data_IF_057225319172
#
_entry.id   IF_057225319172
#
_cell.length_a   1.000
_cell.length_b   1.000
_cell.length_c   1.000
_cell.angle_alpha   90.00
_cell.angle_beta   90.00
_cell.angle_gamma   90.00
#
_symmetry.space_group_name_H-M   'P 1'
#
loop_
_entity.id
_entity.type
_entity.pdbx_description
1 polymer ?
#
# COMPACT_ATOMS: atom_id res chain seq x y z
N UNK A 1 -6.28 -24.25 9.76
CA UNK A 1 -6.69 -24.09 8.27
C UNK A 1 -7.16 -22.63 8.17
N UNK A 2 -6.20 -22.42 6.96
CA UNK A 2 -6.55 -20.96 6.40
C UNK A 2 -7.93 -20.72 5.61
N UNK A 3 -8.76 -19.97 5.87
CA UNK A 3 -10.10 -19.74 5.55
C UNK A 3 -9.65 -17.96 5.05
N UNK A 4 -9.24 -17.02 5.14
CA UNK A 4 -8.76 -15.60 3.97
C UNK A 4 -7.08 -15.66 3.92
N UNK A 5 -7.01 -14.83 3.20
CA UNK A 5 -5.70 -14.01 3.10
C UNK A 5 -6.04 -12.72 2.91
N UNK A 6 -4.95 -11.94 3.63
CA UNK A 6 -5.48 -10.21 3.75
C UNK A 6 -4.03 -9.99 3.07
N UNK A 7 -4.02 -9.13 2.46
CA UNK A 7 -2.88 -8.58 1.98
C UNK A 7 -2.85 -7.27 1.75
N UNK A 8 -1.71 -6.63 2.13
CA UNK A 8 -1.51 -4.91 2.02
C UNK A 8 -1.34 -4.80 0.51
N UNK A 9 -1.44 -3.45 0.16
CA UNK A 9 -1.63 -2.56 -1.46
C UNK A 9 -0.44 -2.86 -1.73
N UNK A 10 0.22 -1.34 -0.85
CA UNK A 10 1.08 -0.52 -1.80
C UNK A 10 2.80 -1.41 -1.70
N UNK A 11 3.18 -1.67 -2.94
CA UNK A 11 4.77 -2.75 -2.52
C UNK A 11 3.59 -3.80 -2.67
N UNK A 12 2.78 -4.54 -2.35
CA UNK A 12 2.49 -6.35 -2.58
C UNK A 12 2.11 -6.38 -3.31
N UNK A 13 0.58 -5.93 -3.70
CA UNK A 13 -0.05 -6.24 -4.71
C UNK A 13 0.36 -5.33 -6.45
N UNK A 14 1.12 -4.51 -6.36
CA UNK A 14 1.56 -3.67 -7.51
C UNK A 14 2.85 -2.72 -6.57
N UNK A 15 4.04 -2.69 -7.80
CA UNK A 15 4.63 -1.55 -7.61
C UNK A 15 4.49 0.02 -7.12
N UNK A 16 4.76 0.15 -6.15
CA UNK A 16 3.92 1.79 -5.63
C UNK A 16 5.18 3.07 -5.60
N UNK A 17 6.61 1.94 -4.91
CA UNK A 17 7.59 2.93 -5.23
C UNK A 17 8.16 3.85 -6.56
N UNK A 18 7.69 2.68 -7.51
CA UNK A 18 8.33 3.27 -9.19
C UNK A 18 7.14 4.30 -9.33
N UNK A 19 5.23 3.98 -8.97
CA UNK A 19 4.54 4.67 -9.46
C UNK A 19 4.65 6.03 -8.66
N UNK A 20 5.03 6.04 -7.54
CA UNK A 20 5.18 7.13 -6.40
C UNK A 20 6.42 8.28 -7.40
N UNK A 21 7.49 8.08 -7.35
CA UNK A 21 8.62 8.20 -8.15
C UNK A 21 8.00 8.59 -9.54
N UNK A 22 7.66 8.51 -10.31
CA UNK A 22 7.20 8.93 -11.47
C UNK A 22 6.05 9.38 -11.70
N UNK A 23 5.06 9.59 -10.89
CA UNK A 23 3.78 10.72 -10.39
C UNK A 23 4.44 12.09 -9.81
N UNK A 24 5.39 11.99 -8.85
CA UNK A 24 6.31 12.94 -8.26
C UNK A 24 6.86 14.11 -9.31
N UNK A 25 7.56 12.79 -10.41
CA UNK A 25 8.07 13.60 -11.84
C UNK A 25 7.40 14.86 -12.65
N UNK A 26 5.88 14.24 -12.55
CA UNK A 26 4.86 14.25 -13.91
C UNK A 26 4.45 15.84 -13.04
N UNK A 27 4.10 15.60 -11.51
CA UNK A 27 3.62 17.36 -10.80
C UNK A 27 5.19 17.78 -10.42
N UNK A 28 6.45 17.42 -10.70
CA UNK A 28 7.51 18.69 -10.70
C UNK A 28 7.91 19.08 -12.44
N UNK A 29 6.95 18.62 -13.39
CA UNK A 29 6.68 19.17 -14.97
C UNK A 29 5.45 20.37 -14.94
N UNK A 30 4.75 19.91 -14.15
CA UNK A 30 3.52 20.59 -13.78
C UNK A 30 4.28 22.33 -13.39
N UNK A 31 4.96 21.35 -11.88
CA UNK A 31 5.13 23.25 -11.12
C UNK A 31 6.48 23.43 -12.00
N UNK A 32 7.62 23.06 -12.80
CA UNK A 32 8.25 23.95 -13.48
C UNK A 32 7.44 25.01 -14.62
N UNK A 33 6.21 24.20 -15.79
CA UNK A 33 6.02 24.92 -16.63
C UNK A 33 4.95 25.95 -16.23
N UNK A 34 4.20 26.06 -14.90
CA UNK A 34 3.61 26.84 -14.98
C UNK A 34 3.84 28.01 -13.50
N UNK A 35 5.22 27.97 -12.92
CA UNK A 35 5.66 28.64 -11.90
C UNK A 35 7.33 29.14 -12.08
N UNK A 36 7.69 28.29 -13.27
CA UNK A 36 9.27 28.22 -13.51
C UNK A 36 9.95 27.98 -12.36
N UNK A 37 9.55 27.24 -11.48
CA UNK A 37 10.34 26.40 -10.19
C UNK A 37 11.35 25.03 -10.78
N UNK A 38 12.54 25.17 -10.43
CA UNK A 38 13.81 24.14 -10.91
C UNK A 38 13.13 22.87 -10.19
N UNK A 39 13.19 21.95 -10.61
CA UNK A 39 13.34 20.26 -10.20
C UNK A 39 13.92 20.26 -8.66
N UNK A 40 14.99 20.97 -8.59
CA UNK A 40 15.86 20.67 -7.09
C UNK A 40 15.06 21.90 -5.98
N UNK A 41 14.36 22.98 -6.47
CA UNK A 41 13.76 23.66 -5.85
C UNK A 41 12.42 23.03 -5.11
N UNK A 42 11.27 22.44 -5.77
CA UNK A 42 10.21 21.74 -6.08
C UNK A 42 10.74 20.64 -5.12
N UNK A 43 11.62 19.62 -5.04
CA UNK A 43 12.04 18.65 -4.68
C UNK A 43 12.45 18.96 -3.27
N UNK A 44 12.75 19.81 -2.82
CA UNK A 44 13.50 20.16 -1.57
C UNK A 44 12.12 20.66 -0.50
N UNK A 45 11.02 21.63 -1.46
CA UNK A 45 9.94 21.96 -0.79
C UNK A 45 9.24 20.83 -0.22
N UNK A 46 8.59 19.60 -1.50
CA UNK A 46 8.35 18.93 -1.21
C UNK A 46 9.11 17.95 -0.01
N UNK A 47 10.12 17.50 0.22
CA UNK A 47 10.72 16.95 0.77
C UNK A 47 10.41 17.61 2.66
N UNK A 48 10.85 18.92 2.61
CA UNK A 48 10.31 19.69 3.95
C UNK A 48 8.39 19.62 4.00
N UNK A 49 7.86 19.89 3.20
CA UNK A 49 6.11 19.68 3.25
C UNK A 49 5.78 18.48 4.00
N UNK A 50 6.36 16.92 3.30
CA UNK A 50 6.27 15.75 3.63
C UNK A 50 6.86 15.52 5.02
N UNK A 51 7.86 15.91 5.83
CA UNK A 51 8.39 15.38 6.66
C UNK A 51 7.27 16.68 7.67
N UNK A 52 7.34 18.13 7.42
CA UNK A 52 6.23 18.57 8.53
C UNK A 52 4.99 18.35 9.22
N UNK A 53 4.70 17.63 7.53
CA UNK A 53 3.19 16.97 7.72
C UNK A 53 3.34 15.70 8.85
N UNK A 54 4.15 14.91 8.34
CA UNK A 54 3.89 13.73 9.37
C UNK A 54 4.64 14.42 10.82
N UNK A 55 5.82 14.93 11.13
CA UNK A 55 6.28 15.56 12.27
C UNK A 55 4.98 16.55 13.08
N UNK A 56 3.74 16.65 12.54
CA UNK A 56 2.47 17.21 13.04
C UNK A 56 1.60 16.66 13.41
N UNK A 57 1.38 15.45 12.11
CA UNK A 57 0.00 14.72 12.62
C UNK A 57 0.63 13.05 12.94
N UNK A 58 1.71 12.60 13.36
CA UNK A 58 2.33 11.60 13.66
C UNK A 58 1.91 10.44 12.39
N UNK A 59 1.99 9.20 13.13
CA UNK A 59 1.43 8.24 12.59
C UNK A 59 -0.35 7.75 12.31
N UNK A 60 -0.54 8.60 11.43
CA UNK A 60 -2.18 8.68 10.97
C UNK A 60 -2.35 8.59 9.35
N UNK A 61 -3.21 8.12 8.99
CA UNK A 61 -3.78 8.40 7.58
C UNK A 61 -3.68 9.55 6.95
N UNK A 62 -3.78 10.55 7.90
CA UNK A 62 -3.30 12.26 7.04
C UNK A 62 -2.41 12.64 6.86
N UNK A 63 -1.54 12.03 7.56
CA UNK A 63 -0.11 12.31 7.72
C UNK A 63 0.48 11.78 6.50
N UNK A 64 0.16 11.19 5.18
CA UNK A 64 0.34 10.89 4.05
C UNK A 64 -0.81 11.08 3.27
N UNK A 65 -1.54 12.42 3.00
CA UNK A 65 -1.93 13.06 2.44
C UNK A 65 -1.53 13.92 1.51
N UNK A 66 -0.91 13.74 0.38
CA UNK A 66 -1.21 14.31 -0.84
C UNK A 66 -1.32 15.71 -0.85
N UNK A 67 -2.57 15.91 -0.74
CA UNK A 67 -2.99 17.19 -0.85
C UNK A 67 -2.40 18.61 0.11
N UNK A 68 -2.31 17.89 1.68
CA UNK A 68 -1.58 18.55 2.25
C UNK A 68 -0.07 18.71 2.09
N UNK A 69 0.60 17.58 1.78
CA UNK A 69 2.29 18.47 0.93
C UNK A 69 2.18 19.30 -0.09
N UNK A 70 1.23 18.81 -0.67
CA UNK A 70 1.53 20.06 -2.05
C UNK A 70 1.10 21.33 -1.98
N UNK A 71 -0.38 21.08 -0.81
CA UNK A 71 -0.10 22.51 -0.30
C UNK A 71 1.04 23.30 0.24
N UNK A 72 1.39 22.45 1.45
CA UNK A 72 2.88 22.81 1.73
C UNK A 72 3.95 23.55 1.21
N UNK A 73 4.06 22.55 -0.09
CA UNK A 73 5.37 22.73 -1.15
C UNK A 73 5.19 24.19 -1.37
N UNK A 74 4.04 24.36 -1.81
CA UNK A 74 3.83 25.64 -2.80
C UNK A 74 4.06 26.81 -1.56
N UNK A 75 3.48 26.63 -0.07
CA UNK A 75 4.18 27.38 0.56
C UNK A 75 5.43 27.70 1.01
N UNK A 76 6.06 26.44 0.85
CA UNK A 76 7.46 26.78 1.06
C UNK A 76 8.16 27.12 -0.41
N UNK A 77 7.47 27.95 -1.64
CA UNK A 77 8.26 28.01 -2.34
C UNK A 77 7.60 29.34 -2.35
N UNK A 78 6.87 30.25 -1.59
CA UNK A 78 5.83 31.39 -0.91
C UNK A 78 5.43 31.54 -2.34
N UNK A 79 4.26 30.70 -2.77
CA UNK A 79 3.46 30.37 -3.38
C UNK A 79 1.93 30.57 -3.06
N UNK A 80 0.41 31.09 -3.33
CA UNK A 80 -0.54 30.81 -2.61
C UNK A 80 -1.16 29.16 -3.05
N UNK A 81 -1.19 28.38 -2.12
CA UNK A 81 -1.67 27.23 -2.26
C UNK A 81 -2.78 26.56 -2.97
N UNK A 82 -3.75 27.40 -3.14
CA UNK A 82 -5.31 27.23 -3.57
C UNK A 82 -5.26 27.25 -4.83
N UNK A 83 -3.84 28.45 -5.40
CA UNK A 83 -3.64 28.54 -7.15
C UNK A 83 -3.42 27.33 -7.71
N UNK A 84 -2.84 26.24 -6.86
CA UNK A 84 -2.32 24.99 -7.88
C UNK A 84 -2.44 23.73 -6.74
N UNK A 85 -2.35 23.75 -5.77
CA UNK A 85 -2.58 22.64 -5.18
C UNK A 85 -3.27 21.34 -5.28
N UNK A 86 -4.47 21.98 -5.77
CA UNK A 86 -5.26 21.15 -6.25
C UNK A 86 -5.14 20.16 -7.99
N UNK A 87 -4.82 20.96 -8.34
CA UNK A 87 -4.55 20.47 -10.15
C UNK A 87 -2.84 19.95 -9.76
N UNK A 88 -2.02 20.04 -8.97
CA UNK A 88 -0.69 19.35 -8.48
C UNK A 88 -1.77 17.80 -8.00
N UNK A 89 -2.43 17.49 -7.21
CA UNK A 89 -3.12 16.93 -6.11
C UNK A 89 -3.94 15.51 -7.79
N UNK A 90 -4.30 16.39 -8.40
CA UNK A 90 -5.24 15.72 -9.24
C UNK A 90 -4.41 14.86 -10.80
N UNK A 91 -3.48 15.48 -10.98
CA UNK A 91 -2.30 15.39 -11.89
C UNK A 91 -1.41 13.63 -11.42
N UNK A 92 -0.66 14.03 -10.19
CA UNK A 92 -0.29 13.12 -9.27
C UNK A 92 -1.20 11.97 -8.98
N UNK A 93 -2.35 11.83 -9.00
CA UNK A 93 -3.18 10.72 -8.38
C UNK A 93 -3.93 10.35 -10.04
N UNK A 94 -4.30 11.37 -11.44
CA UNK A 94 -3.98 10.92 -12.32
C UNK A 94 -3.57 9.92 -12.61
N UNK A 95 -2.25 10.47 -12.92
CA UNK A 95 -0.83 9.99 -13.46
C UNK A 95 -0.65 8.72 -12.46
N UNK A 96 -0.97 8.55 -12.03
CA UNK A 96 0.03 7.56 -10.43
C UNK A 96 -1.55 6.04 -10.67
N UNK A 97 -2.61 6.73 -10.44
CA UNK A 97 -3.98 5.61 -11.01
C UNK A 97 -3.77 5.12 -12.49
N UNK A 98 -3.84 6.17 -13.53
CA UNK A 98 -3.38 5.54 -14.98
C UNK A 98 -2.42 4.36 -15.38
N UNK A 99 -1.43 4.86 -14.73
CA UNK A 99 -0.31 3.55 -14.56
C UNK A 99 -0.18 2.53 -13.96
N UNK A 100 -1.04 1.98 -12.76
CA UNK A 100 -1.28 1.50 -11.81
C UNK A 100 -1.53 -0.62 -12.67
N UNK A 101 -0.81 -1.29 -11.88
CA UNK A 101 -1.05 -2.69 -12.59
C UNK A 101 -0.71 -3.84 -11.64
N UNK A 102 -1.09 -4.51 -11.65
CA UNK A 102 -0.78 -6.07 -10.45
C UNK A 102 0.11 -6.13 -11.13
N UNK A 103 0.96 -7.05 -9.97
CA UNK A 103 2.18 -7.65 -10.33
C UNK A 103 2.09 -8.73 -11.29
N UNK A 104 2.29 -9.44 -12.06
CA UNK A 104 2.22 -10.81 -12.72
C UNK A 104 1.84 -11.93 -12.02
N UNK A 105 1.42 -12.89 -11.86
CA UNK A 105 0.38 -14.07 -11.26
C UNK A 105 -0.24 -13.80 -9.78
N UNK A 106 -0.72 -12.25 -9.81
CA UNK A 106 -1.32 -11.68 -8.72
C UNK A 106 -2.56 -12.04 -9.13
N UNK A 107 -3.24 -11.81 -10.49
CA UNK A 107 -4.48 -11.90 -10.46
C UNK A 107 -4.58 -13.17 -10.51
N UNK A 108 -3.89 -14.47 -11.26
CA UNK A 108 -3.86 -15.92 -11.32
C UNK A 108 -4.09 -16.13 -9.70
N UNK A 109 -3.54 -15.87 -9.15
CA UNK A 109 -3.94 -16.36 -7.16
C UNK A 109 -5.05 -15.71 -6.81
N UNK A 110 -5.35 -14.41 -6.84
CA UNK A 110 -6.86 -13.83 -6.47
C UNK A 110 -7.96 -15.28 -6.89
N UNK A 111 -8.27 -15.24 -8.65
CA UNK A 111 -8.60 -15.95 -9.01
C UNK A 111 -8.88 -17.50 -8.22
N UNK A 112 -7.40 -18.21 -8.31
CA UNK A 112 -7.52 -19.26 -7.20
C UNK A 112 -7.62 -19.20 -6.27
N UNK A 113 -7.68 -18.29 -5.11
CA UNK A 113 -8.65 -18.09 -3.88
C UNK A 113 -9.51 -18.51 -3.87
N UNK A 114 -10.23 -17.50 -5.12
CA UNK A 114 -11.88 -17.20 -5.12
C UNK A 114 -12.17 -18.48 -5.71
N UNK A 115 -11.48 -19.30 -6.59
CA UNK A 115 -12.32 -20.78 -7.15
C UNK A 115 -12.27 -21.87 -5.79
N UNK A 116 -11.56 -21.72 -4.48
CA UNK A 116 -11.53 -22.41 -3.13
C UNK A 116 -12.44 -21.54 -2.20
N UNK A 117 -12.84 -20.53 -2.45
CA UNK A 117 -13.79 -20.12 -1.20
C UNK A 117 -12.94 -19.52 -0.44
N UNK A 118 -11.58 -19.25 -0.52
CA UNK A 118 -11.02 -18.37 0.16
C UNK A 118 -11.00 -16.50 0.47
N UNK A 119 -11.51 -16.30 1.56
CA UNK A 119 -11.65 -14.95 1.44
C UNK A 119 -10.63 -13.85 1.27
N UNK A 120 -10.40 -12.88 0.41
CA UNK A 120 -9.41 -11.92 0.27
C UNK A 120 -9.98 -10.42 0.75
N UNK A 121 -8.56 -10.25 2.06
CA UNK A 121 -8.91 -9.23 2.33
C UNK A 121 -7.73 -8.23 1.78
N UNK A 122 -8.41 -6.92 2.04
CA UNK A 122 -7.34 -5.76 2.38
C UNK A 122 -6.93 -4.64 3.26
N UNK A 123 -5.74 -5.09 3.95
CA UNK A 123 -5.34 -3.96 4.48
C UNK A 123 -3.75 -3.27 4.35
N UNK A 124 -4.19 -1.79 4.59
CA UNK A 124 -3.75 -0.74 3.90
C UNK A 124 -3.74 0.19 4.54
N UNK A 125 -2.38 0.99 5.07
CA UNK A 125 -2.30 2.25 5.23
C UNK A 125 -2.83 3.23 4.28
N UNK A 126 -3.49 4.24 4.85
CA UNK A 126 -3.70 5.72 3.80
C UNK A 126 -5.06 5.72 3.92
N UNK A 127 -6.04 6.97 3.20
CA UNK A 127 -7.02 7.36 3.16
C UNK A 127 -7.76 6.46 2.13
N UNK A 128 -9.56 6.29 2.58
CA UNK A 128 -9.67 5.48 2.29
C UNK A 128 -10.26 5.72 1.06
N UNK A 129 -10.72 6.55 0.51
CA UNK A 129 -11.12 6.73 -0.74
C UNK A 129 -9.99 6.30 -2.04
N UNK A 130 -8.71 7.12 -1.55
CA UNK A 130 -7.20 6.89 -2.27
C UNK A 130 -7.53 5.46 -2.40
N UNK A 131 -7.47 4.42 -1.53
CA UNK A 131 -7.73 2.84 -1.50
C UNK A 131 -8.38 2.50 -2.34
N UNK A 132 -9.91 2.99 -2.49
CA UNK A 132 -11.14 2.53 -2.96
C UNK A 132 -10.67 2.54 -4.72
N UNK A 133 -9.91 3.78 -4.96
CA UNK A 133 -9.89 4.11 -6.46
C UNK A 133 -8.70 3.05 -7.11
N UNK A 134 -7.53 2.67 -6.22
CA UNK A 134 -6.23 1.94 -6.13
C UNK A 134 -7.30 0.44 -6.97
N UNK A 135 -8.15 0.12 -5.78
CA UNK A 135 -8.86 -1.37 -6.22
C UNK A 135 -9.82 -1.33 -7.50
N UNK A 136 -10.70 -0.31 -7.41
CA UNK A 136 -10.99 0.03 -8.43
C UNK A 136 -10.39 0.28 -9.66
N UNK A 137 -9.41 0.44 -10.44
CA UNK A 137 -8.49 1.33 -10.88
C UNK A 137 -7.37 -0.46 -11.52
N UNK A 138 -7.07 -1.16 -10.30
CA UNK A 138 -7.17 -2.53 -10.50
C UNK A 138 -7.73 -3.93 -10.95
N UNK A 139 -9.16 -3.75 -10.79
CA UNK A 139 -10.41 -4.61 -11.14
C UNK A 139 -10.29 -5.30 -9.72
N UNK A 140 -10.33 -5.12 -9.30
CA UNK A 140 -10.33 -5.81 -7.70
C UNK A 140 -11.45 -5.90 -7.08
N UNK A 141 -12.76 -4.51 -7.18
CA UNK A 141 -13.49 -4.83 -6.99
C UNK A 141 -14.52 -5.58 -6.13
N UNK A 142 -14.80 -6.59 -7.14
CA UNK A 142 -15.32 -8.10 -6.97
C UNK A 142 -14.71 -9.08 -6.45
N UNK A 143 -13.24 -9.19 -5.98
CA UNK A 143 -12.12 -9.83 -5.49
C UNK A 143 -12.14 -9.84 -3.92
N UNK A 144 -12.21 -8.41 -3.34
CA UNK A 144 -12.32 -7.81 -2.16
C UNK A 144 -13.08 -8.14 -1.46
N UNK A 145 -13.30 -8.91 -0.53
CA UNK A 145 -14.49 -9.67 0.36
C UNK A 145 -14.53 -8.25 1.75
N UNK A 146 -13.10 -7.82 1.99
CA UNK A 146 -13.16 -6.66 3.22
C UNK A 146 -11.80 -5.86 2.82
N UNK A 147 -12.03 -4.38 3.07
CA UNK A 147 -11.17 -3.56 3.09
C UNK A 147 -11.07 -2.85 4.56
N UNK A 148 -9.92 -3.22 5.14
CA UNK A 148 -9.37 -2.03 5.91
C UNK A 148 -8.01 -1.17 5.80
N UNK A 149 -8.77 0.34 5.90
CA UNK A 149 -7.62 1.26 5.71
C UNK A 149 -7.37 1.86 6.98
N UNK A 150 -6.44 2.52 7.14
CA UNK A 150 -5.41 3.41 8.63
C UNK A 150 -6.53 4.21 9.24
N UNK A 151 -7.08 5.05 7.70
CA UNK A 151 -8.21 6.26 8.15
C UNK A 151 -9.42 5.16 8.78
N UNK A 152 -9.83 4.13 8.29
CA UNK A 152 -11.34 3.23 9.34
C UNK A 152 -10.83 3.39 10.79
N UNK A 153 -9.71 2.59 10.71
CA UNK A 153 -9.07 1.81 11.98
C UNK A 153 -8.56 2.86 13.04
N UNK A 154 -8.37 4.13 12.67
CA UNK A 154 -8.28 5.49 13.28
C UNK A 154 -6.44 5.04 13.98
N UNK A 155 -5.56 4.16 13.24
CA UNK A 155 -4.16 3.54 13.60
C UNK A 155 -3.88 3.14 12.01
N UNK A 156 -2.52 3.07 11.93
CA UNK A 156 -1.49 2.28 10.90
C UNK A 156 -1.03 1.33 11.78
N UNK A 157 -0.79 0.00 10.89
CA UNK A 157 0.21 -0.86 10.77
C UNK A 157 1.54 -0.25 11.55
N UNK A 158 2.45 -1.06 12.61
CA UNK A 158 2.01 -2.31 13.19
C UNK A 158 0.70 -2.36 14.35
N UNK A 159 0.70 -1.07 14.76
CA UNK A 159 -0.91 -1.11 15.71
C UNK A 159 -2.05 -2.78 15.60
N UNK A 160 -2.20 -3.29 16.40
CA UNK A 160 -2.64 -4.71 16.34
C UNK A 160 -4.22 -4.05 16.18
N UNK A 161 -4.87 -2.79 16.77
CA UNK A 161 -5.91 -2.49 16.30
C UNK A 161 -6.65 -2.58 14.34
N UNK A 162 -5.91 -2.16 13.54
CA UNK A 162 -6.08 -2.64 12.04
C UNK A 162 -6.23 -3.61 11.78
N UNK A 163 -5.35 -4.92 12.44
CA UNK A 163 -5.56 -5.98 11.99
C UNK A 163 -6.68 -6.91 13.01
N UNK A 164 -6.88 -6.57 13.69
CA UNK A 164 -8.57 -6.91 14.06
C UNK A 164 -9.34 -6.34 14.05
N UNK A 165 -9.58 -5.14 13.39
CA UNK A 165 -10.73 -4.94 12.31
C UNK A 165 -10.85 -6.01 11.30
N UNK A 166 -9.98 -5.85 10.59
CA UNK A 166 -9.84 -7.27 9.41
C UNK A 166 -10.52 -8.71 9.77
N UNK A 167 -10.31 -8.76 11.16
CA UNK A 167 -10.42 -10.12 11.34
C UNK A 167 -12.15 -10.11 11.68
N UNK A 168 -12.43 -9.02 12.73
CA UNK A 168 -13.81 -8.47 12.99
C UNK A 168 -14.70 -8.82 11.53
N UNK A 169 -14.28 -7.82 10.65
CA UNK A 169 -15.14 -8.05 9.28
C UNK A 169 -14.94 -9.12 8.75
N UNK A 170 -13.88 -9.51 8.58
CA UNK A 170 -14.02 -10.99 7.90
C UNK A 170 -14.79 -12.12 9.16
N UNK A 171 -15.14 -12.32 10.40
CA UNK A 171 -15.37 -12.80 11.27
C UNK A 171 -14.75 -14.42 11.52
N UNK A 172 -13.36 -14.43 11.29
CA UNK A 172 -12.31 -14.96 11.70
C UNK A 172 -11.62 -15.15 12.48
N UNK A 173 -11.49 -15.76 13.30
CA UNK A 173 -10.34 -16.38 14.18
C UNK A 173 -9.10 -15.69 13.87
N UNK A 174 -7.70 -15.19 14.06
CA UNK A 174 -6.47 -15.12 13.90
C UNK A 174 -5.40 -16.12 12.59
N UNK A 175 -5.88 -17.32 13.77
CA UNK A 175 -4.91 -18.71 13.37
C UNK A 175 -5.63 -19.23 11.71
N UNK A 176 -7.23 -18.45 11.47
CA UNK A 176 -7.83 -19.12 10.38
C UNK A 176 -7.32 -17.57 9.01
N UNK A 177 -6.44 -17.36 9.68
CA UNK A 177 -6.04 -16.48 8.21
C UNK A 177 -4.69 -15.77 8.04
N UNK A 178 -3.78 -16.01 6.69
CA UNK A 178 -2.16 -15.15 6.70
C UNK A 178 -2.67 -13.69 5.99
N UNK A 179 -1.52 -13.20 6.43
CA UNK A 179 -1.03 -11.94 5.85
C UNK A 179 -0.25 -11.72 4.89
N UNK A 180 -0.29 -11.30 3.85
CA UNK A 180 0.94 -11.32 2.70
C UNK A 180 1.27 -9.67 2.89
N UNK A 181 2.62 -9.25 3.19
CA UNK A 181 2.63 -7.67 3.20
C UNK A 181 4.29 -8.00 2.54
N UNK A 182 4.40 -6.66 2.01
CA UNK A 182 6.42 -6.10 1.73
C UNK A 182 6.85 -5.65 3.19
N UNK A 183 6.64 -4.79 4.17
CA UNK A 183 6.98 -4.22 4.95
C UNK A 183 7.18 -5.39 5.90
N UNK A 184 8.42 -5.72 6.45
CA UNK A 184 8.95 -6.91 7.37
C UNK A 184 8.13 -6.52 8.95
N UNK A 185 8.54 -5.09 9.40
CA UNK A 185 7.78 -4.60 10.82
C UNK A 185 6.91 -4.23 10.78
N UNK A 186 5.68 -3.70 10.09
CA UNK A 186 4.61 -2.89 9.83
C UNK A 186 3.63 -4.41 9.01
N UNK A 187 4.12 -4.98 8.61
CA UNK A 187 3.25 -5.82 7.69
C UNK A 187 3.18 -7.29 8.69
N UNK A 188 4.37 -8.04 8.84
CA UNK A 188 4.78 -9.33 8.88
C UNK A 188 4.71 -9.56 10.25
N UNK A 189 5.79 -8.59 10.67
CA UNK A 189 5.47 -8.82 12.87
C UNK A 189 4.33 -8.15 13.50
N UNK A 190 3.73 -6.98 12.68
CA UNK A 190 2.37 -6.65 13.20
C UNK A 190 1.45 -7.81 12.96
N UNK A 191 1.43 -8.43 11.85
CA UNK A 191 0.19 -9.40 12.05
C UNK A 191 0.38 -10.15 12.56
N UNK A 192 1.36 -11.05 12.93
CA UNK A 192 2.16 -11.98 13.54
C UNK A 192 1.65 -11.32 15.40
N UNK A 193 2.17 -10.56 15.78
CA UNK A 193 1.76 -10.02 17.03
C UNK A 193 0.23 -9.77 17.74
N UNK A 194 -0.38 -9.76 16.52
CA UNK A 194 -2.03 -10.27 16.38
C UNK A 194 -2.37 -11.46 16.03
N UNK A 195 -1.64 -12.42 15.92
CA UNK A 195 -2.17 -13.70 16.10
C UNK A 195 -2.63 -14.24 14.77
N UNK A 196 -1.63 -13.52 13.87
CA UNK A 196 -2.18 -14.19 12.45
C UNK A 196 -1.03 -14.85 11.86
N UNK A 197 -1.04 -15.46 11.15
CA UNK A 197 -0.10 -16.53 9.99
C UNK A 197 0.32 -15.02 8.95
N UNK A 198 1.75 -14.96 8.26
CA UNK A 198 2.31 -14.04 7.58
C UNK A 198 3.47 -14.47 6.88
N UNK A 199 2.83 -13.87 5.78
CA UNK A 199 4.37 -14.14 4.66
C UNK A 199 4.80 -12.87 4.03
N UNK A 200 6.31 -13.13 4.56
CA UNK A 200 6.92 -11.85 3.77
C UNK A 200 7.18 -11.54 2.27
N UNK A 201 6.14 -10.80 1.91
CA UNK A 201 6.26 -10.75 0.22
C UNK A 201 7.39 -9.78 0.03
N UNK A 202 8.87 -10.25 -0.69
CA UNK A 202 9.73 -9.17 -1.00
C UNK A 202 10.69 -9.31 -2.39
N UNK A 203 9.62 -9.13 -3.29
CA UNK A 203 9.75 -8.78 -4.78
C UNK A 203 11.32 -8.60 -5.08
N UNK A 204 12.26 -9.29 -5.35
CA UNK A 204 13.37 -8.76 -5.60
C UNK A 204 13.79 -7.99 -6.59
N UNK A 205 14.15 -6.71 -6.50
CA UNK A 205 14.67 -6.13 -7.99
C UNK A 205 16.34 -6.38 -8.28
N UNK A 206 16.67 -6.03 -9.17
CA UNK A 206 18.18 -5.55 -9.19
C UNK A 206 19.21 -4.64 -8.37
N UNK A 207 18.44 -4.10 -7.78
CA UNK A 207 19.26 -2.67 -6.14
C UNK A 207 18.66 -3.36 -4.85
N UNK A 208 18.02 -4.25 -4.60
CA UNK A 208 17.21 -4.64 -3.73
C UNK A 208 18.80 -5.21 -3.11
N UNK A 209 19.19 -4.93 -1.44
CA UNK A 209 20.27 -5.61 -0.94
C UNK A 209 19.51 -6.94 -0.61
N UNK A 210 20.44 -8.46 -0.48
CA UNK A 210 19.72 -9.82 0.31
C UNK A 210 18.97 -9.08 1.64
N UNK A 211 18.43 -8.74 1.67
CA UNK A 211 17.54 -9.16 3.31
C UNK A 211 17.33 -10.16 3.16
N UNK A 212 17.76 -11.03 4.19
CA UNK A 212 17.14 -12.97 4.71
C UNK A 212 16.11 -12.24 5.42
N UNK A 213 15.28 -13.43 5.07
CA UNK A 213 14.18 -13.96 6.06
C UNK A 213 14.60 -13.88 7.54
N UNK A 214 14.25 -13.21 8.77
CA UNK A 214 14.35 -14.24 9.96
C UNK A 214 13.97 -15.33 9.98
N UNK A 215 14.75 -16.01 11.10
CA UNK A 215 14.42 -17.80 11.21
C UNK A 215 12.60 -17.68 11.80
N UNK A 216 12.18 -18.72 10.92
CA UNK A 216 10.29 -18.73 11.34
C UNK A 216 9.76 -18.12 10.57
N UNK A 217 9.97 -17.07 9.79
CA UNK A 217 9.22 -15.99 8.67
C UNK A 217 9.06 -16.42 7.30
N UNK A 218 7.94 -16.97 6.45
CA UNK A 218 8.06 -17.87 5.58
C UNK A 218 8.22 -16.38 4.46
N UNK A 219 9.22 -16.36 3.46
CA UNK A 219 9.32 -15.03 2.37
C UNK A 219 9.46 -15.79 0.87
N UNK A 220 8.89 -14.55 0.06
CA UNK A 220 8.33 -15.11 -1.07
C UNK A 220 8.99 -13.76 -2.00
N UNK A 221 9.44 -13.74 -3.53
CA UNK A 221 9.84 -13.05 -3.97
C UNK A 221 8.71 -12.59 -5.51
N UNK A 222 8.12 -13.88 -5.36
CA UNK A 222 6.94 -13.45 -6.51
C UNK A 222 5.60 -14.36 -6.36
N UNK A 223 4.92 -14.01 -7.25
CA UNK A 223 3.46 -14.48 -7.09
C UNK A 223 3.31 -16.30 -6.91
N UNK A 224 4.28 -16.66 -8.03
CA UNK A 224 4.62 -18.38 -8.03
C UNK A 224 4.81 -18.76 -6.95
N UNK A 225 6.08 -18.29 -6.48
CA UNK A 225 6.70 -18.71 -4.96
C UNK A 225 5.27 -18.52 -4.12
N UNK A 226 4.34 -17.44 -4.00
CA UNK A 226 3.41 -17.20 -2.92
C UNK A 226 2.51 -18.19 -3.34
N UNK A 227 2.07 -18.60 -4.26
CA UNK A 227 0.86 -19.42 -5.12
C UNK A 227 1.45 -20.84 -4.31
N UNK A 228 2.88 -21.47 -4.53
CA UNK A 228 3.01 -22.96 -4.34
C UNK A 228 2.98 -22.99 -2.48
N UNK A 229 3.47 -21.81 -1.84
CA UNK A 229 3.47 -21.50 -0.50
C UNK A 229 2.02 -21.63 0.30
N UNK A 230 1.11 -21.04 -0.49
CA UNK A 230 -0.34 -21.24 0.00
C UNK A 230 -1.21 -22.48 -0.17
N UNK A 231 -0.56 -23.09 -1.37
CA UNK A 231 -1.29 -24.41 -1.49
C UNK A 231 -1.15 -25.51 -1.02
N UNK A 232 -0.02 -25.23 -0.24
CA UNK A 232 0.82 -26.26 0.78
C UNK A 232 -0.45 -25.91 2.74
N UNK A 233 -0.81 -24.75 2.22
CA UNK A 233 -1.69 -24.46 3.51
C UNK A 233 -2.89 -24.24 3.28
N UNK A 234 -3.56 -24.70 2.20
CA UNK A 234 -5.11 -24.35 2.16
C UNK A 234 -5.28 -26.18 1.59
N UNK A 235 -6.85 -26.21 2.35
CA UNK A 235 -7.05 -27.79 1.96
C UNK A 235 -7.39 -27.74 0.92
N UNK A 236 -6.85 -28.89 0.01
CA UNK A 236 -7.18 -29.09 -1.63
C UNK A 236 -6.26 -28.48 -2.29
N UNK A 237 -5.22 -27.88 -1.99
CA UNK A 237 -4.34 -27.32 -2.43
C UNK A 237 -5.28 -25.77 -3.15
N UNK A 238 -4.40 -25.47 -4.17
CA UNK A 238 -4.70 -23.53 -5.10
C UNK A 238 -5.13 -24.53 -6.34
#
# INVERSE_FOLDING_TARGET
>A
MIKAIIFDLDDTLYDYKALERAAFDCVGELVRERLGVSEEQYGDAFKRARLATKEKLGETATSHSRMLYFQKTLEYLDIRPLYLALEMYETYWGFFLDNMNLYPGARELLEALHEKYIRVGVCTDLLAHIQHRKLRRLGMMDDVDCLVTSEEAGVEKPAPGIFNLCLEKLRLSAEEVCFVGDNLERDVKGAIAAGLQAVWFHPVDETSQEEKAEDGIDAVSNYQELYELLAGEIEGGL
#
